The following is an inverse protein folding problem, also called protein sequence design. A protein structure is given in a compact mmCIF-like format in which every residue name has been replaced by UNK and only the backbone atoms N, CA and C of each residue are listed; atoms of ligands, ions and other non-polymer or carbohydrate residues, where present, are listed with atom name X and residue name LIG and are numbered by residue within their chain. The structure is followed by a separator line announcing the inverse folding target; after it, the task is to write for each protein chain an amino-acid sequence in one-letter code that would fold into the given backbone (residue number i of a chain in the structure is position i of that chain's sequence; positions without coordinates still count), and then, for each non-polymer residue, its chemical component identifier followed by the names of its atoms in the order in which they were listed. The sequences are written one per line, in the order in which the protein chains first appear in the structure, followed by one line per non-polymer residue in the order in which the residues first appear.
data_IF_873322017071
#
_entry.id   IF_873322017071
#
_cell.length_a   1.000
_cell.length_b   1.000
_cell.length_c   1.000
_cell.angle_alpha   90.00
_cell.angle_beta   90.00
_cell.angle_gamma   90.00
#
_symmetry.space_group_name_H-M   'P 1'
#
loop_
_entity.id
_entity.type
_entity.pdbx_description
1 polymer ?
#
# COMPACT_ATOMS: atom_id res chain seq x y z
N UNK A 1 -9.21 4.71 17.54
CA UNK A 1 -8.15 5.53 16.59
C UNK A 1 -8.97 6.90 15.60
N UNK A 2 -8.47 7.89 15.79
CA UNK A 2 -8.83 8.58 14.47
C UNK A 2 -9.08 7.97 13.10
N UNK A 3 -11.00 7.92 12.67
CA UNK A 3 -10.90 7.17 12.00
C UNK A 3 -10.72 7.61 10.26
N UNK A 4 -10.58 8.83 10.53
CA UNK A 4 -9.92 9.70 9.20
C UNK A 4 -8.45 9.06 8.71
N UNK A 5 -7.69 8.82 9.64
CA UNK A 5 -6.57 8.36 9.59
C UNK A 5 -6.22 6.58 9.12
N UNK A 6 -7.48 5.67 9.84
CA UNK A 6 -7.92 4.95 8.74
C UNK A 6 -8.02 4.50 7.36
N UNK A 7 -9.22 5.20 7.22
CA UNK A 7 -9.43 5.48 6.05
C UNK A 7 -8.36 6.26 5.20
N UNK A 8 -7.50 7.25 5.35
CA UNK A 8 -6.43 7.73 4.44
C UNK A 8 -5.36 6.29 4.20
N UNK A 9 -5.02 5.79 5.41
CA UNK A 9 -4.38 4.39 5.12
C UNK A 9 -4.86 3.49 4.23
N UNK A 10 -5.92 3.25 4.16
CA UNK A 10 -6.88 2.42 3.26
C UNK A 10 -7.08 2.92 1.94
N UNK A 11 -7.28 4.32 1.66
CA UNK A 11 -6.62 5.21 0.50
C UNK A 11 -5.42 4.88 -0.42
N UNK A 12 -4.83 4.97 0.80
CA UNK A 12 -3.13 4.77 0.29
C UNK A 12 -2.83 3.58 -0.17
N UNK A 13 -3.52 2.33 0.41
CA UNK A 13 -3.44 0.81 0.19
C UNK A 13 -3.92 0.65 -1.24
N UNK A 14 -4.81 1.44 -1.45
CA UNK A 14 -5.90 1.06 -3.11
C UNK A 14 -4.72 1.71 -4.12
N UNK A 15 -4.21 3.07 -3.89
CA UNK A 15 -3.40 3.22 -4.72
C UNK A 15 -1.98 2.61 -5.65
N UNK A 16 -1.64 2.33 -3.72
CA UNK A 16 0.15 1.42 -4.66
C UNK A 16 -0.49 0.21 -5.06
N UNK A 17 -1.59 -0.50 -5.00
CA UNK A 17 -1.84 -1.60 -5.80
C UNK A 17 -2.19 -0.93 -7.26
N UNK A 18 -2.85 -0.05 -7.95
CA UNK A 18 -2.62 0.67 -8.94
C UNK A 18 -1.03 0.81 -9.73
N UNK A 19 -0.56 1.27 -8.65
CA UNK A 19 0.76 1.47 -9.44
C UNK A 19 1.55 0.21 -9.54
N UNK A 20 1.29 -1.61 -8.85
CA UNK A 20 1.90 -2.42 -9.34
C UNK A 20 0.82 -3.11 -10.20
N UNK A 21 0.12 -3.49 -10.24
CA UNK A 21 -1.11 -4.56 -10.70
C UNK A 21 -2.10 -3.97 -12.38
N UNK A 22 -2.22 -2.46 -12.22
CA UNK A 22 -2.78 -2.28 -13.28
C UNK A 22 -1.74 -2.32 -14.71
N UNK A 23 -0.50 -2.63 -14.74
CA UNK A 23 0.51 -2.22 -15.66
C UNK A 23 0.79 -3.41 -16.57
N UNK A 24 -0.53 -3.85 -17.31
CA UNK A 24 -0.32 -5.06 -18.47
C UNK A 24 1.17 -5.52 -18.94
N UNK A 25 2.59 -4.73 -18.93
CA UNK A 25 3.54 -4.76 -19.70
C UNK A 25 4.84 -4.73 -18.92
N UNK A 26 4.65 -4.50 -17.89
CA UNK A 26 6.19 -4.12 -17.05
C UNK A 26 7.07 -5.23 -16.30
N UNK A 27 8.04 -5.67 -17.21
CA UNK A 27 9.00 -6.48 -16.89
C UNK A 27 9.56 -6.91 -15.14
N UNK A 28 9.26 -8.24 -14.94
CA UNK A 28 9.37 -8.11 -13.78
C UNK A 28 10.01 -7.73 -12.84
N UNK A 29 11.10 -6.98 -12.89
CA UNK A 29 12.26 -6.63 -11.69
C UNK A 29 12.26 -5.07 -11.83
N UNK A 30 12.26 -4.65 -12.25
CA UNK A 30 11.85 -2.53 -11.45
C UNK A 30 12.12 -2.59 -10.20
N UNK A 31 12.99 -1.96 -9.58
CA UNK A 31 13.32 -1.65 -7.80
C UNK A 31 12.03 -0.55 -7.90
N UNK A 32 11.45 -0.06 -8.82
CA UNK A 32 9.86 0.55 -8.33
C UNK A 32 8.91 0.14 -7.61
N UNK A 33 8.63 -1.68 -8.69
CA UNK A 33 8.03 -2.46 -8.16
C UNK A 33 7.82 -2.61 -6.23
N UNK A 34 9.36 -2.67 -5.98
CA UNK A 34 10.00 -3.79 -5.19
C UNK A 34 9.46 -2.62 -4.02
N UNK A 35 9.86 -1.11 -4.45
CA UNK A 35 9.27 0.13 -2.98
C UNK A 35 7.90 -0.14 -3.77
N UNK A 36 7.38 0.27 -4.23
CA UNK A 36 5.87 -0.36 -4.46
C UNK A 36 5.30 -1.03 -2.95
N UNK A 37 5.56 -2.72 -3.43
CA UNK A 37 6.01 -3.62 -2.08
C UNK A 37 6.22 -3.35 -0.72
N UNK A 38 7.02 -2.83 -0.48
CA UNK A 38 7.40 -1.96 0.96
C UNK A 38 6.79 -1.25 1.43
N UNK A 39 6.11 -0.09 0.34
CA UNK A 39 5.27 0.68 1.03
C UNK A 39 3.77 0.23 1.32
N UNK A 40 3.39 -1.29 0.46
CA UNK A 40 1.97 -1.64 0.84
C UNK A 40 2.45 -2.43 2.10
N UNK A 41 3.59 -3.17 2.90
CA UNK A 41 3.76 -3.89 3.85
C UNK A 41 3.75 -2.86 5.04
N UNK A 42 4.32 -1.20 4.75
CA UNK A 42 4.21 -0.21 6.08
C UNK A 42 2.53 -0.25 6.24
N UNK A 43 2.50 0.23 5.21
CA UNK A 43 0.45 0.48 5.40
C UNK A 43 -0.06 -0.29 5.87
N UNK A 44 -0.06 -1.85 4.96
CA UNK A 44 -1.16 -2.76 6.49
C UNK A 44 0.07 -2.76 7.80
N UNK A 45 0.89 -2.57 7.85
CA UNK A 45 1.43 -2.42 9.25
C UNK A 45 0.55 -1.89 10.41
N UNK A 46 0.72 -0.58 9.57
CA UNK A 46 -0.27 0.74 9.95
C UNK A 46 -1.75 0.50 10.59
N UNK A 47 -1.76 -0.56 9.73
CA UNK A 47 -3.49 -0.07 9.63
C UNK A 47 -3.60 -1.51 10.66
N UNK A 48 -2.76 -2.26 10.88
CA UNK A 48 -3.12 -3.59 11.51
C UNK A 48 -2.67 -2.88 12.92
N UNK A 49 -1.88 -1.99 13.53
CA UNK A 49 -1.65 -1.10 14.92
C UNK A 49 -2.36 -0.49 14.69
N UNK A 50 -3.10 0.15 13.88
CA UNK A 50 -4.21 0.81 13.64
C UNK A 50 -5.90 0.60 14.53
N UNK A 51 -5.83 -0.99 14.30
CA UNK A 51 -7.19 -1.37 14.87
C UNK A 51 -6.81 -2.69 15.95
N UNK A 52 -5.68 -2.59 16.22
CA UNK A 52 -5.46 -3.40 17.68
C UNK A 52 -5.18 -2.40 18.61
N UNK A 53 -5.08 -1.26 18.64
CA UNK A 53 -5.11 0.02 19.43
C UNK A 53 -6.87 0.59 19.76
#
# INVERSE_FOLDING_TARGET
MDNRLIENLEKLKKMLVLLSEERKVVLSHHKTFEHVEKMRSIVNESIEMANKS
#
